data_IF_860142778862
#
_entry.id   IF_860142778862
#
_cell.length_a   1.000
_cell.length_b   1.000
_cell.length_c   1.000
_cell.angle_alpha   90.00
_cell.angle_beta   90.00
_cell.angle_gamma   90.00
#
_symmetry.space_group_name_H-M   'P 1'
#
loop_
_entity.id
_entity.type
_entity.pdbx_description
1 polymer ?
#
# COMPACT_ATOMS: atom_id res chain seq x y z
N UNK A 1 -19.68 -36.66 -21.15
CA UNK A 1 -20.11 -35.99 -20.07
C UNK A 1 -18.67 -35.37 -19.63
N UNK A 2 -18.64 -33.96 -19.49
CA UNK A 2 -17.17 -33.43 -19.01
C UNK A 2 -18.04 -33.23 -17.86
N UNK A 3 -16.97 -33.50 -16.89
CA UNK A 3 -17.14 -32.80 -15.62
C UNK A 3 -17.17 -31.24 -15.72
N UNK A 4 -18.11 -30.44 -14.57
CA UNK A 4 -18.55 -29.25 -14.51
C UNK A 4 -16.89 -29.02 -13.92
N UNK A 5 -15.92 -28.52 -14.09
CA UNK A 5 -14.57 -28.08 -13.77
C UNK A 5 -14.59 -27.28 -12.58
N UNK A 6 -13.59 -27.91 -11.65
CA UNK A 6 -13.69 -27.63 -9.57
C UNK A 6 -13.40 -26.14 -10.23
N UNK A 7 -14.48 -25.04 -10.19
CA UNK A 7 -14.10 -23.55 -9.83
C UNK A 7 -12.53 -23.64 -8.85
N UNK A 8 -11.26 -22.81 -9.18
CA UNK A 8 -10.27 -22.86 -8.13
C UNK A 8 -10.51 -21.87 -7.31
N UNK A 9 -10.19 -22.69 -6.39
CA UNK A 9 -10.26 -21.82 -4.63
C UNK A 9 -9.69 -20.53 -5.01
N UNK A 10 -10.75 -19.44 -4.39
CA UNK A 10 -10.48 -18.02 -4.28
C UNK A 10 -9.02 -17.83 -3.28
N UNK A 11 -8.12 -17.82 -4.11
CA UNK A 11 -7.03 -16.86 -3.18
C UNK A 11 -7.54 -15.15 -3.04
N UNK A 12 -7.69 -15.32 -2.00
CA UNK A 12 -8.16 -13.93 -0.81
C UNK A 12 -7.25 -13.27 -0.75
N UNK A 13 -6.00 -13.30 -0.94
CA UNK A 13 -4.60 -12.17 -1.38
C UNK A 13 -4.72 -11.26 -2.66
N UNK A 14 -5.09 -12.09 -3.57
CA UNK A 14 -5.22 -12.02 -4.88
C UNK A 14 -6.66 -11.48 -5.03
N UNK A 15 -7.10 -10.91 -4.03
CA UNK A 15 -8.71 -9.97 -4.49
C UNK A 15 -8.45 -8.36 -4.47
N UNK A 16 -9.24 -7.96 -4.86
CA UNK A 16 -9.72 -6.33 -4.69
C UNK A 16 -11.04 -6.15 -5.11
N UNK A 17 -11.36 -5.76 -3.74
CA UNK A 17 -12.50 -5.51 -3.23
C UNK A 17 -13.15 -4.07 -3.22
N UNK A 18 -14.54 -4.18 -3.80
CA UNK A 18 -15.04 -2.52 -3.37
C UNK A 18 -15.11 -1.61 -4.54
N UNK A 19 -16.28 -0.90 -4.96
CA UNK A 19 -16.45 -0.40 -6.45
C UNK A 19 -15.16 0.44 -6.57
N UNK A 20 -14.32 1.78 -5.57
CA UNK A 20 -13.42 2.49 -5.96
C UNK A 20 -11.78 1.56 -6.16
N UNK A 21 -11.49 0.72 -5.53
CA UNK A 21 -10.34 -0.13 -5.33
C UNK A 21 -10.32 -0.27 -6.82
N UNK A 22 -11.70 -1.42 -7.35
CA UNK A 22 -11.66 -1.92 -8.74
C UNK A 22 -11.79 -1.00 -9.35
N UNK A 23 -11.86 0.32 -9.55
CA UNK A 23 -12.10 1.07 -10.62
C UNK A 23 -10.63 1.70 -10.46
N UNK A 24 -9.87 2.10 -9.74
CA UNK A 24 -8.48 2.87 -9.72
C UNK A 24 -7.48 1.28 -10.22
N UNK A 25 -7.87 0.74 -9.98
CA UNK A 25 -6.70 -0.76 -10.37
C UNK A 25 -7.25 -0.49 -12.04
N UNK A 26 -8.32 -0.99 -12.82
CA UNK A 26 -8.42 -0.54 -13.70
C UNK A 26 -7.89 0.57 -14.50
N UNK A 27 -8.09 1.96 -13.88
CA UNK A 27 -7.28 2.95 -14.18
C UNK A 27 -5.76 2.91 -14.56
N UNK A 28 -5.27 2.19 -13.27
CA UNK A 28 -4.25 2.66 -13.19
C UNK A 28 -3.53 0.84 -14.01
N UNK A 29 -4.26 0.56 -14.63
CA UNK A 29 -3.75 -0.39 -16.32
C UNK A 29 -3.46 -2.14 -15.15
N UNK A 30 -3.64 -2.12 -14.19
CA UNK A 30 -3.89 -3.40 -13.64
C UNK A 30 -4.32 -4.22 -14.66
N UNK A 31 -3.24 -5.80 -14.68
CA UNK A 31 -4.41 -6.84 -14.88
C UNK A 31 -5.28 -7.50 -14.08
N UNK A 32 -6.64 -7.82 -14.37
CA UNK A 32 -7.82 -8.04 -14.01
C UNK A 32 -7.93 -9.43 -14.68
N UNK A 33 -8.24 -10.46 -13.64
CA UNK A 33 -8.48 -11.43 -14.41
C UNK A 33 -10.40 -11.84 -14.57
N UNK A 34 -11.21 -11.13 -13.95
CA UNK A 34 -12.11 -11.22 -14.34
C UNK A 34 -12.59 -10.08 -12.44
N UNK A 35 -13.89 -9.51 -13.34
CA UNK A 35 -14.87 -8.70 -12.12
C UNK A 35 -16.38 -9.50 -12.04
N UNK A 36 -16.68 -9.83 -10.26
CA UNK A 36 -17.78 -10.03 -10.30
C UNK A 36 -18.14 -8.94 -9.51
N UNK A 37 -19.83 -9.04 -9.66
CA UNK A 37 -20.33 -8.14 -9.79
C UNK A 37 -22.09 -8.63 -9.05
N UNK A 38 -22.69 -7.94 -8.17
CA UNK A 38 -23.29 -8.57 -7.62
C UNK A 38 -24.63 -8.48 -8.18
N UNK A 39 -25.50 -9.21 -8.27
CA UNK A 39 -26.71 -9.63 -9.28
C UNK A 39 -27.59 -8.59 -9.24
N UNK A 40 -27.84 -7.71 -8.43
CA UNK A 40 -29.09 -7.23 -7.87
C UNK A 40 -28.62 -5.76 -7.99
N UNK A 41 -27.20 -5.46 -8.28
CA UNK A 41 -26.94 -4.34 -8.97
C UNK A 41 -26.32 -3.82 -10.18
N UNK A 42 -27.28 -4.55 -11.27
CA UNK A 42 -26.82 -4.58 -12.48
C UNK A 42 -27.86 -3.54 -13.41
N UNK A 43 -28.16 -2.77 -12.59
CA UNK A 43 -28.77 -1.38 -13.07
C UNK A 43 -27.90 -0.17 -11.94
N UNK A 44 -27.15 -0.32 -11.34
CA UNK A 44 -26.77 0.72 -10.61
C UNK A 44 -25.77 1.95 -10.74
N UNK A 45 -26.29 2.95 -11.24
CA UNK A 45 -25.63 4.01 -11.56
C UNK A 45 -24.03 4.27 -11.28
N UNK A 46 -23.65 3.87 -10.31
CA UNK A 46 -22.54 3.57 -9.79
C UNK A 46 -21.33 3.02 -10.10
N UNK A 47 -21.92 1.52 -10.98
CA UNK A 47 -20.88 0.96 -11.98
C UNK A 47 -20.82 1.19 -13.29
N UNK A 48 -21.25 2.42 -13.62
CA UNK A 48 -21.53 2.77 -15.42
C UNK A 48 -19.53 2.68 -15.79
N UNK A 49 -19.37 3.62 -14.65
CA UNK A 49 -17.37 3.79 -15.37
C UNK A 49 -16.47 2.58 -14.96
N UNK A 50 -16.83 2.07 -14.29
CA UNK A 50 -16.22 0.64 -13.46
C UNK A 50 -16.30 -0.47 -15.00
N UNK A 51 -18.04 -1.04 -15.39
CA UNK A 51 -18.34 -1.17 -16.45
C UNK A 51 -17.62 -1.01 -18.05
N UNK A 52 -17.54 0.50 -18.04
CA UNK A 52 -17.22 0.83 -19.27
C UNK A 52 -15.83 0.55 -19.11
N UNK A 53 -14.81 0.87 -18.41
CA UNK A 53 -13.77 0.66 -18.24
C UNK A 53 -13.34 -0.66 -18.38
N UNK A 54 -13.83 -1.83 -17.58
CA UNK A 54 -13.93 -3.12 -17.51
C UNK A 54 -13.88 -3.68 -19.11
N UNK A 55 -14.90 -3.15 -20.03
CA UNK A 55 -15.35 -3.49 -21.66
C UNK A 55 -13.89 -2.86 -22.12
N UNK A 56 -13.51 -1.59 -22.22
CA UNK A 56 -12.57 -1.16 -22.97
C UNK A 56 -11.37 -2.04 -22.92
N UNK A 57 -10.89 -2.27 -21.83
CA UNK A 57 -9.59 -3.24 -21.14
C UNK A 57 -9.80 -4.77 -21.61
N UNK A 58 -11.26 -4.91 -22.05
CA UNK A 58 -11.62 -6.82 -22.33
C UNK A 58 -11.51 -7.31 -21.10
N UNK A 59 -11.42 -6.92 -19.56
CA UNK A 59 -11.74 -7.27 -18.47
C UNK A 59 -13.14 -8.26 -18.12
N UNK A 60 -13.13 -9.95 -18.40
CA UNK A 60 -14.24 -10.33 -18.12
C UNK A 60 -15.03 -10.22 -16.77
N UNK A 61 -16.61 -9.22 -17.04
CA UNK A 61 -17.61 -9.15 -15.87
C UNK A 61 -18.46 -10.24 -15.77
N UNK A 62 -18.73 -11.23 -14.51
CA UNK A 62 -19.75 -11.36 -14.11
C UNK A 62 -20.43 -11.06 -12.98
N UNK A 63 -21.78 -11.43 -13.70
CA UNK A 63 -23.12 -11.14 -12.47
C UNK A 63 -23.47 -12.98 -11.45
N UNK A 64 -22.80 -12.21 -10.25
CA UNK A 64 -23.17 -13.25 -9.12
C UNK A 64 -24.05 -13.22 -8.17
N UNK A 65 -24.76 -14.38 -7.44
CA UNK A 65 -25.56 -14.16 -6.65
C UNK A 65 -24.67 -13.67 -5.34
N UNK A 66 -25.78 -13.13 -4.46
CA UNK A 66 -25.22 -12.99 -3.12
C UNK A 66 -24.44 -13.91 -2.11
N UNK A 67 -24.94 -15.59 -2.20
CA UNK A 67 -23.98 -16.38 -2.15
C UNK A 67 -22.19 -16.64 -2.17
N UNK A 68 -22.22 -16.01 -3.53
CA UNK A 68 -20.87 -15.88 -3.71
C UNK A 68 -19.90 -14.87 -3.06
N UNK A 69 -20.34 -13.58 -3.15
CA UNK A 69 -20.24 -12.86 -1.55
C UNK A 69 -20.12 -12.93 -0.67
N UNK A 70 -20.98 -14.30 -0.37
CA UNK A 70 -21.04 -14.71 1.54
C UNK A 70 -19.78 -15.45 1.49
N UNK A 71 -19.14 -16.07 0.40
CA UNK A 71 -17.50 -16.70 0.78
C UNK A 71 -16.17 -15.96 1.07
N UNK A 72 -16.60 -15.08 0.75
CA UNK A 72 -15.46 -13.86 1.06
C UNK A 72 -15.40 -13.20 2.26
N UNK A 73 -14.57 -13.37 3.25
CA UNK A 73 -14.21 -13.10 4.22
C UNK A 73 -14.70 -11.26 4.48
N UNK A 74 -14.03 -10.40 3.84
CA UNK A 74 -14.32 -9.34 3.35
C UNK A 74 -15.85 -8.75 3.34
N UNK A 75 -16.58 -7.58 4.40
CA UNK A 75 -17.94 -7.30 4.25
C UNK A 75 -18.09 -5.98 3.54
N UNK A 76 -16.73 -5.43 3.22
CA UNK A 76 -17.02 -4.02 2.75
C UNK A 76 -16.92 -4.22 1.30
N UNK A 77 -17.05 -5.10 0.53
CA UNK A 77 -17.23 -5.33 -0.64
C UNK A 77 -18.17 -4.76 -1.52
N UNK A 78 -18.75 -3.83 -0.89
CA UNK A 78 -20.32 -3.89 -1.85
C UNK A 78 -20.39 -3.96 -2.66
N UNK A 79 -20.41 -5.52 -3.29
CA UNK A 79 -20.93 -6.21 -4.10
C UNK A 79 -19.93 -6.33 -5.19
N UNK A 80 -18.81 -5.66 -5.44
CA UNK A 80 -18.10 -5.99 -6.11
C UNK A 80 -16.65 -6.25 -6.04
N UNK A 81 -15.97 -7.23 -6.44
CA UNK A 81 -14.79 -8.25 -6.13
C UNK A 81 -14.11 -8.44 -7.68
N UNK A 82 -13.02 -8.03 -7.41
CA UNK A 82 -12.35 -8.08 -9.03
C UNK A 82 -11.05 -9.22 -8.51
N UNK A 83 -10.58 -10.01 -9.22
CA UNK A 83 -9.60 -11.08 -9.41
C UNK A 83 -8.06 -10.72 -9.93
N UNK A 84 -7.11 -10.42 -9.61
CA UNK A 84 -6.07 -10.37 -10.14
C UNK A 84 -5.35 -11.23 -9.96
N UNK A 85 -3.78 -11.23 -10.56
CA UNK A 85 -2.45 -11.87 -10.49
C UNK A 85 -2.08 -10.94 -9.00
N UNK A 86 -0.82 -12.12 -8.11
CA UNK A 86 -0.61 -11.56 -7.01
C UNK A 86 0.58 -10.17 -7.90
N UNK A 87 0.16 -9.49 -6.15
CA UNK A 87 0.52 -8.01 -6.27
C UNK A 87 2.40 -8.32 -7.41
N UNK A 88 2.50 -7.26 -8.29
CA UNK A 88 3.45 -7.19 -8.96
C UNK A 88 4.99 -6.00 -7.87
N UNK A 89 5.54 -6.80 -6.99
CA UNK A 89 6.67 -6.08 -6.44
C UNK A 89 7.66 -5.30 -7.47
N UNK A 90 8.15 -3.85 -7.65
CA UNK A 90 9.45 -3.90 -7.88
C UNK A 90 10.40 -4.06 -7.38
N UNK A 91 11.18 -3.77 -8.48
CA UNK A 91 13.04 -3.82 -7.66
C UNK A 91 13.54 -2.67 -6.89
N UNK A 92 14.15 -2.83 -5.70
CA UNK A 92 14.74 -1.66 -5.17
C UNK A 92 15.35 -0.84 -6.29
N UNK A 93 16.79 -1.47 -6.80
CA UNK A 93 16.82 -0.95 -8.36
C UNK A 93 16.36 0.13 -9.00
N UNK A 94 15.31 -0.79 -9.74
CA UNK A 94 14.13 0.15 -10.61
C UNK A 94 13.63 1.24 -9.47
N UNK A 95 13.26 1.24 -8.74
CA UNK A 95 12.88 2.27 -8.00
C UNK A 95 13.88 3.41 -8.19
N UNK A 96 15.22 3.32 -7.63
CA UNK A 96 16.40 4.04 -7.69
C UNK A 96 16.71 4.48 -8.97
N UNK A 97 16.24 3.70 -9.86
CA UNK A 97 16.94 4.25 -11.70
C UNK A 97 15.82 4.95 -12.19
N UNK A 98 14.62 5.12 -11.25
CA UNK A 98 13.25 5.85 -12.12
C UNK A 98 14.10 7.75 -12.22
N UNK A 99 14.20 8.35 -13.28
CA UNK A 99 14.09 9.69 -13.17
C UNK A 99 12.84 10.56 -12.64
N UNK A 100 13.06 11.69 -11.55
CA UNK A 100 11.88 12.39 -11.57
C UNK A 100 12.12 13.23 -12.26
N UNK A 101 10.98 13.84 -12.82
CA UNK A 101 10.03 14.54 -13.53
C UNK A 101 10.62 16.18 -12.77
N UNK A 102 10.08 16.33 -11.90
CA UNK A 102 9.89 18.03 -11.20
C UNK A 102 11.74 18.31 -10.63
N UNK A 103 12.41 17.27 -10.82
CA UNK A 103 13.69 17.47 -10.18
C UNK A 103 13.83 17.40 -8.47
N UNK A 104 12.39 17.31 -8.02
CA UNK A 104 12.55 17.42 -6.27
C UNK A 104 13.57 16.63 -5.62
N UNK A 105 13.85 16.61 -4.53
CA UNK A 105 14.75 15.39 -3.78
C UNK A 105 13.71 14.25 -3.90
N UNK A 106 14.27 13.00 -3.94
CA UNK A 106 13.46 11.81 -4.09
C UNK A 106 13.39 11.37 -2.54
N UNK A 107 12.12 10.98 -2.58
CA UNK A 107 11.32 10.62 -1.26
C UNK A 107 10.98 8.83 -1.71
N UNK A 108 11.34 8.30 -0.50
CA UNK A 108 11.06 6.68 0.08
C UNK A 108 10.42 7.04 1.23
N UNK A 109 9.54 5.32 1.56
CA UNK A 109 8.83 5.42 2.82
C UNK A 109 9.78 3.90 3.09
N UNK A 110 10.07 3.56 4.09
CA UNK A 110 10.46 2.29 4.28
C UNK A 110 9.88 1.83 5.77
N UNK A 111 9.06 0.86 5.42
CA UNK A 111 8.25 0.19 6.97
C UNK A 111 8.63 -0.86 7.56
N UNK A 112 9.07 -0.71 8.78
CA UNK A 112 9.71 -1.42 9.62
C UNK A 112 8.35 -2.56 10.48
N UNK A 113 8.04 -3.73 10.33
CA UNK A 113 7.27 -4.29 10.95
C UNK A 113 6.14 -4.04 11.38
N UNK A 114 5.21 -3.64 10.08
CA UNK A 114 4.13 -3.05 10.41
C UNK A 114 3.15 -3.96 9.88
N UNK A 115 2.26 -4.87 11.24
CA UNK A 115 1.37 -5.75 10.74
C UNK A 115 0.17 -5.87 10.39
N UNK A 116 -0.20 -4.75 10.41
CA UNK A 116 -1.36 -4.22 10.38
C UNK A 116 -2.25 -3.60 9.32
N UNK A 117 -2.77 -4.46 8.54
CA UNK A 117 -3.03 -4.23 7.42
C UNK A 117 -3.90 -2.86 6.67
N UNK A 118 -4.60 -2.52 7.96
CA UNK A 118 -5.17 -0.90 7.52
C UNK A 118 -4.24 -0.07 7.56
N UNK A 119 -3.15 0.33 8.41
CA UNK A 119 -1.94 0.93 8.42
C UNK A 119 -1.21 0.84 7.44
N UNK A 120 -0.67 0.00 7.52
CA UNK A 120 0.27 -0.62 5.53
C UNK A 120 -0.70 0.74 4.56
N UNK A 121 -1.52 -0.21 4.57
CA UNK A 121 -2.71 0.48 3.81
C UNK A 121 -2.87 2.07 3.54
N UNK A 122 -3.63 2.52 4.51
CA UNK A 122 -3.34 4.14 4.76
C UNK A 122 -1.97 4.96 4.54
N UNK A 123 -1.03 3.95 5.22
CA UNK A 123 0.33 4.93 4.39
C UNK A 123 1.15 4.71 3.11
N UNK A 124 0.60 3.66 2.53
CA UNK A 124 0.47 3.45 0.75
C UNK A 124 -0.10 4.60 0.11
N UNK A 125 -1.61 5.20 0.73
CA UNK A 125 -2.34 6.11 -0.04
C UNK A 125 -1.91 7.20 0.61
N UNK A 126 -0.84 7.66 1.98
CA UNK A 126 -0.26 8.80 2.38
C UNK A 126 0.99 9.37 1.35
N UNK A 127 1.47 7.62 0.86
CA UNK A 127 2.73 8.20 0.59
C UNK A 127 2.83 8.19 -1.06
N UNK A 128 1.58 8.01 -1.44
CA UNK A 128 1.12 8.26 -3.29
C UNK A 128 0.91 9.60 -3.46
N UNK A 129 0.12 10.38 -2.51
CA UNK A 129 -0.75 11.36 -2.34
C UNK A 129 0.26 12.58 -2.16
N UNK A 130 1.71 12.30 -1.28
CA UNK A 130 3.02 12.79 -0.76
C UNK A 130 3.95 12.76 -1.95
N UNK A 131 3.72 11.93 -3.17
CA UNK A 131 4.62 12.26 -4.14
C UNK A 131 6.16 11.27 -3.79
N UNK A 132 5.98 10.39 -2.80
CA UNK A 132 6.70 8.81 -2.77
C UNK A 132 7.10 8.63 -4.04
N UNK A 133 8.57 8.20 -4.52
CA UNK A 133 8.41 7.44 -5.47
C UNK A 133 8.95 6.19 -5.30
N UNK A 134 8.43 5.67 -4.26
CA UNK A 134 8.27 4.26 -3.71
C UNK A 134 8.24 3.59 -2.40
N UNK A 135 7.54 2.63 -1.80
CA UNK A 135 7.54 2.57 -0.58
C UNK A 135 8.28 0.76 -0.30
N UNK A 136 9.00 0.48 0.49
CA UNK A 136 9.80 -0.53 0.75
C UNK A 136 8.91 -1.03 2.46
N UNK A 137 9.00 -2.51 2.07
CA UNK A 137 8.44 -3.23 3.42
C UNK A 137 9.21 -4.87 3.50
N UNK A 138 9.08 -5.10 4.43
CA UNK A 138 9.97 -6.86 4.91
C UNK A 138 8.96 -7.79 4.43
N UNK A 139 9.57 -8.45 3.61
CA UNK A 139 9.01 -9.86 3.35
C UNK A 139 8.56 -10.71 4.63
N UNK A 140 8.97 -10.53 5.63
CA UNK A 140 8.37 -10.88 6.60
C UNK A 140 8.15 -10.39 8.07
N UNK A 141 6.85 -10.46 9.27
CA UNK A 141 6.60 -9.84 9.93
C UNK A 141 6.13 -8.32 9.86
N UNK A 142 5.65 -8.48 8.41
CA UNK A 142 4.69 -7.36 7.90
C UNK A 142 3.28 -7.34 7.12
N UNK A 143 2.57 -6.91 7.22
CA UNK A 143 1.20 -6.95 5.94
C UNK A 143 2.11 -6.57 4.61
N UNK A 144 1.82 -8.04 3.70
CA UNK A 144 2.18 -7.76 2.53
C UNK A 144 0.78 -7.07 1.68
N UNK A 145 0.75 -6.59 0.79
CA UNK A 145 -0.20 -6.07 -0.17
C UNK A 145 -1.34 -7.04 -0.78
N UNK A 146 -1.94 -7.35 0.04
CA UNK A 146 -2.99 -8.04 0.24
C UNK A 146 -4.34 -7.84 -0.07
N UNK A 147 -5.91 -8.25 -0.48
CA UNK A 147 -6.54 -7.46 -0.13
C UNK A 147 -6.98 -6.62 0.85
N UNK A 148 -6.94 -6.73 1.87
CA UNK A 148 -7.67 -5.54 3.11
C UNK A 148 -6.25 -4.16 2.87
N UNK A 149 -4.83 -4.54 2.17
CA UNK A 149 -3.98 -3.23 2.33
C UNK A 149 -4.47 -2.48 0.89
N UNK A 150 -4.55 -3.39 -0.37
CA UNK A 150 -5.23 -2.84 -1.67
C UNK A 150 -6.74 -2.01 -1.51
N UNK A 151 -7.56 -2.59 -0.25
CA UNK A 151 -8.82 -1.39 0.39
C UNK A 151 -8.60 -0.67 0.71
N UNK A 152 -7.59 -0.67 1.55
CA UNK A 152 -7.08 0.76 2.69
C UNK A 152 -6.62 1.86 1.87
N UNK A 153 -5.86 0.72 1.03
CA UNK A 153 -4.95 2.01 0.38
C UNK A 153 -5.72 2.75 -1.07
N UNK A 154 -6.96 2.21 -1.08
CA UNK A 154 -8.06 3.26 -2.13
C UNK A 154 -7.35 3.36 -3.54
N UNK A 155 -6.76 2.59 -4.16
CA UNK A 155 -6.29 2.43 -5.24
C UNK A 155 -4.92 3.14 -5.44
N UNK A 156 -4.07 3.45 -4.26
CA UNK A 156 -2.82 3.86 -4.57
C UNK A 156 -1.72 2.99 -4.69
N UNK A 157 -1.82 1.78 -4.35
CA UNK A 157 -1.76 0.70 -4.57
C UNK A 157 -1.23 0.25 -6.05
N UNK A 158 -1.25 0.65 -6.90
CA UNK A 158 -1.82 0.52 -8.07
C UNK A 158 -0.48 1.71 -9.08
N UNK A 159 -0.53 2.54 -8.38
CA UNK A 159 0.25 4.05 -8.65
C UNK A 159 2.05 3.72 -8.21
N UNK A 160 1.92 3.74 -6.58
CA UNK A 160 3.28 3.80 -5.64
C UNK A 160 3.92 1.88 -5.83
N UNK A 161 5.18 2.27 -6.67
CA UNK A 161 6.07 1.68 -6.34
C UNK A 161 6.58 1.18 -5.56
N UNK A 162 5.54 -0.68 -4.69
CA UNK A 162 6.00 -0.88 -3.61
C UNK A 162 7.21 -2.05 -3.83
N UNK A 163 8.54 -2.12 -2.99
CA UNK A 163 9.91 -3.15 -2.59
C UNK A 163 9.35 -3.94 -1.71
N UNK A 164 9.51 -4.99 -1.98
CA UNK A 164 9.68 -6.13 -0.80
C UNK A 164 11.18 -6.66 -0.39
N UNK A 165 11.57 -6.37 0.77
CA UNK A 165 13.47 -6.84 1.09
C UNK A 165 13.15 -8.00 1.98
N UNK A 166 14.36 -8.99 2.03
CA UNK A 166 14.18 -9.71 3.48
C UNK A 166 14.73 -9.14 4.90
N UNK A 167 15.37 -7.65 4.42
CA UNK A 167 15.70 -6.74 5.43
C UNK A 167 16.17 -5.85 5.03
N UNK A 168 15.64 -5.46 6.49
CA UNK A 168 15.40 -4.01 6.30
C UNK A 168 16.67 -2.90 6.61
N UNK A 169 17.87 -3.37 7.95
CA UNK A 169 18.52 -2.78 8.07
C UNK A 169 19.75 -3.08 6.50
N UNK A 170 19.88 -3.97 5.70
CA UNK A 170 20.41 -3.92 4.81
C UNK A 170 20.04 -3.48 3.77
N UNK A 171 18.86 -2.25 3.32
CA UNK A 171 18.29 -2.18 2.82
C UNK A 171 19.11 -0.78 2.98
N UNK A 172 18.37 -0.62 4.17
CA UNK A 172 18.98 0.76 4.71
C UNK A 172 20.27 1.63 4.26
N UNK A 173 21.58 0.52 4.36
CA UNK A 173 22.86 0.54 4.11
C UNK A 173 22.69 0.83 2.35
N UNK A 174 22.10 0.40 1.91
CA UNK A 174 22.05 0.01 0.40
C UNK A 174 21.69 1.64 -0.12
N UNK A 175 20.64 1.97 0.49
CA UNK A 175 19.84 3.37 0.04
C UNK A 175 21.27 4.65 0.82
N UNK A 176 21.82 4.26 1.60
CA UNK A 176 23.15 5.14 1.67
C UNK A 176 23.59 4.98 0.81
N UNK A 177 24.25 4.57 0.45
CA UNK A 177 25.38 4.26 -0.49
C UNK A 177 24.97 4.70 -1.51
N UNK A 178 23.41 4.80 -2.23
CA UNK A 178 22.95 5.28 -2.91
C UNK A 178 22.22 7.01 -3.13
N UNK A 179 23.82 7.48 -1.61
CA UNK A 179 23.28 9.34 -1.65
C UNK A 179 21.62 9.46 -1.38
N UNK A 180 20.81 8.68 -0.30
CA UNK A 180 19.74 8.84 0.30
C UNK A 180 19.62 8.86 1.71
N UNK A 181 19.64 9.61 2.34
CA UNK A 181 19.62 10.44 3.53
C UNK A 181 18.40 9.44 4.17
N UNK A 182 18.49 8.52 5.69
CA UNK A 182 17.78 7.29 6.41
C UNK A 182 17.33 7.33 7.65
N UNK A 183 15.97 8.98 7.28
CA UNK A 183 15.24 9.24 8.49
C UNK A 183 14.62 8.74 9.26
N UNK A 184 14.15 7.93 10.91
CA UNK A 184 13.73 7.41 11.57
C UNK A 184 12.54 8.17 12.06
N UNK A 185 11.53 7.90 12.03
CA UNK A 185 10.03 8.06 12.81
C UNK A 185 10.13 7.78 14.58
N UNK A 186 10.76 8.48 15.15
CA UNK A 186 10.51 8.21 16.62
C UNK A 186 10.28 8.97 17.81
N UNK A 187 9.65 8.24 18.60
CA UNK A 187 8.80 9.28 19.55
C UNK A 187 10.00 9.92 20.66
N UNK A 188 11.28 9.33 20.73
CA UNK A 188 12.50 8.96 21.73
C UNK A 188 12.51 11.19 21.88
N UNK A 189 12.92 11.49 22.80
CA UNK A 189 13.34 12.87 23.33
C UNK A 189 14.58 13.23 22.19
N UNK A 190 15.50 11.98 22.16
CA UNK A 190 16.54 12.59 21.34
C UNK A 190 16.65 12.42 19.81
N UNK A 191 14.99 12.72 19.23
CA UNK A 191 14.78 12.88 18.19
C UNK A 191 14.40 15.04 17.42
N UNK A 192 14.95 14.84 16.46
CA UNK A 192 15.04 16.40 16.12
C UNK A 192 13.40 16.26 16.00
N UNK A 193 12.76 17.65 16.62
CA UNK A 193 11.28 17.83 15.86
C UNK A 193 11.09 18.00 14.51
N UNK A 194 10.16 17.39 14.04
CA UNK A 194 10.01 17.15 12.38
C UNK A 194 10.11 18.79 11.81
N UNK A 195 9.45 19.62 12.20
CA UNK A 195 9.67 20.93 11.67
C UNK A 195 10.92 21.90 12.10
N UNK A 196 11.81 21.15 12.96
CA UNK A 196 13.27 21.61 12.79
C UNK A 196 14.63 20.66 11.95
N UNK A 197 13.62 19.73 11.22
CA UNK A 197 14.70 18.74 10.84
C UNK A 197 14.86 19.16 9.12
N UNK A 198 15.89 19.61 9.04
CA UNK A 198 15.89 19.37 7.48
C UNK A 198 16.19 18.42 6.11
N UNK A 199 14.67 18.23 5.76
CA UNK A 199 14.21 16.82 4.92
C UNK A 199 14.10 17.53 3.60
N UNK A 200 14.97 18.55 3.06
CA UNK A 200 14.73 19.13 1.45
C UNK A 200 16.14 18.25 0.89
N UNK A 201 15.83 17.50 0.86
CA UNK A 201 17.04 15.93 0.09
C UNK A 201 16.86 14.74 -0.24
N UNK A 202 17.79 14.44 -0.85
CA UNK A 202 17.15 12.75 -1.17
C UNK A 202 16.87 12.06 0.18
N UNK A 203 15.98 11.41 0.01
CA UNK A 203 15.72 10.70 1.85
C UNK A 203 14.46 9.67 1.52
N UNK A 204 15.12 8.88 2.84
CA UNK A 204 13.75 7.52 3.53
C UNK A 204 13.30 7.79 4.64
N UNK A 205 12.17 7.89 4.70
CA UNK A 205 11.71 8.17 5.96
C UNK A 205 11.21 6.54 6.47
N UNK A 206 11.83 6.28 7.40
CA UNK A 206 11.24 4.66 7.95
C UNK A 206 10.27 5.24 9.19
N UNK A 207 9.18 4.25 9.46
CA UNK A 207 8.03 4.41 9.59
C UNK A 207 8.11 3.06 10.74
N UNK A 208 8.13 2.90 11.84
CA UNK A 208 8.32 1.45 13.04
C UNK A 208 6.76 1.15 13.40
N UNK A 209 6.88 -0.17 13.85
CA UNK A 209 4.87 -0.84 14.33
C UNK A 209 4.80 0.19 15.45
N UNK A 210 3.44 0.35 15.49
CA UNK A 210 2.62 1.12 16.61
C UNK A 210 2.88 0.26 18.04
N UNK A 211 3.51 0.91 19.15
CA UNK A 211 3.69 0.39 19.89
C UNK A 211 5.48 -0.14 20.32
N UNK A 212 6.01 -0.73 19.41
CA UNK A 212 7.44 -0.47 19.67
C UNK A 212 8.15 -0.06 18.82
N UNK A 213 7.61 1.02 17.99
CA UNK A 213 8.49 1.63 17.32
C UNK A 213 9.79 0.83 16.09
N UNK A 214 10.69 1.81 16.09
CA UNK A 214 11.73 1.30 15.02
C UNK A 214 12.58 -0.03 15.58
N UNK A 215 12.68 -1.04 15.18
CA UNK A 215 14.01 -2.33 15.96
C UNK A 215 15.11 -1.64 15.82
N UNK A 216 15.72 -1.90 16.98
CA UNK A 216 16.90 -1.77 17.62
C UNK A 216 18.07 -1.33 16.58
N UNK A 217 18.28 -2.05 15.24
CA UNK A 217 19.29 -2.25 14.57
C UNK A 217 18.64 -1.46 13.55
N UNK A 218 17.51 -1.27 12.94
CA UNK A 218 16.95 -0.18 12.48
C UNK A 218 16.95 1.33 12.44
N UNK A 219 16.68 1.49 13.94
CA UNK A 219 17.28 3.03 14.42
C UNK A 219 18.27 3.06 14.51
N UNK A 220 19.82 2.47 14.73
CA UNK A 220 21.20 2.61 15.11
C UNK A 220 21.53 2.62 13.14
N UNK A 221 20.90 2.31 12.34
CA UNK A 221 21.35 2.64 10.81
C UNK A 221 20.48 3.94 10.46
N UNK A 222 19.79 4.61 10.82
CA UNK A 222 19.04 6.11 10.53
C UNK A 222 20.04 6.82 10.59
N UNK A 223 20.15 7.53 9.90
CA UNK A 223 21.13 9.03 9.73
C UNK A 223 20.96 9.51 11.23
N UNK A 224 19.82 9.86 11.09
CA UNK A 224 19.48 10.87 12.55
C UNK A 224 17.61 10.64 12.43
N UNK A 225 16.82 10.57 13.64
CA UNK A 225 15.44 10.05 14.20
C UNK A 225 14.65 11.76 13.89
N UNK A 226 13.82 11.83 13.42
CA UNK A 226 13.01 13.18 13.65
C UNK A 226 11.12 12.10 14.81
N UNK A 227 11.13 13.34 15.66
CA UNK A 227 10.26 13.15 16.57
C UNK A 227 8.93 14.05 15.67
N UNK A 228 7.90 13.66 16.20
CA UNK A 228 6.26 14.78 16.16
C UNK A 228 6.05 15.08 17.18
N UNK A 229 6.02 16.29 17.71
CA UNK A 229 5.71 16.78 18.98
C UNK A 229 3.97 16.16 18.61
N UNK A 230 4.15 15.24 20.19
CA UNK A 230 2.20 14.93 20.73
C UNK A 230 2.10 15.90 22.17
N UNK A 231 1.35 16.90 21.73
CA UNK A 231 0.45 17.67 22.72
C UNK A 231 -0.55 17.45 23.34
N UNK A 232 -1.11 16.09 23.05
CA UNK A 232 -1.87 15.04 23.45
C UNK A 232 -1.92 14.18 24.70
N UNK A 233 -2.59 13.93 25.39
CA UNK A 233 -2.55 12.50 26.32
C UNK A 233 -2.14 11.00 25.80
N UNK A 234 -2.05 10.96 24.79
CA UNK A 234 -2.17 9.66 23.67
C UNK A 234 -0.69 9.68 23.33
N UNK A 235 0.12 8.87 24.12
CA UNK A 235 1.27 8.44 23.88
C UNK A 235 2.48 8.05 22.54
N UNK A 236 1.10 7.58 21.54
CA UNK A 236 1.71 7.01 20.37
C UNK A 236 0.68 7.20 18.92
N UNK A 237 0.95 7.69 18.35
CA UNK A 237 0.07 7.71 17.26
C UNK A 237 0.36 6.93 15.98
N UNK A 238 0.34 6.29 15.19
CA UNK A 238 1.43 5.58 13.84
C UNK A 238 0.30 6.28 12.75
N UNK A 239 -1.23 7.26 13.02
CA UNK A 239 -1.63 7.86 12.08
C UNK A 239 -1.74 9.12 12.50
N UNK A 240 -0.99 9.66 13.16
CA UNK A 240 -1.81 11.55 13.16
C UNK A 240 -1.49 12.19 11.85
N UNK A 241 -1.05 11.56 10.46
CA UNK A 241 -1.23 12.26 9.47
C UNK A 241 -2.20 11.37 8.87
N UNK A 242 -3.57 10.87 9.36
CA UNK A 242 -4.17 10.34 8.54
C UNK A 242 -5.54 10.08 9.27
N UNK A 243 -5.62 11.72 10.40
CA UNK A 243 -6.95 11.86 10.80
C UNK A 243 -6.67 13.66 10.39
N UNK A 244 -6.38 14.19 9.50
CA UNK A 244 -6.16 15.41 9.32
C UNK A 244 -7.20 15.26 7.98
N UNK A 245 -8.40 15.22 7.53
CA UNK A 245 -9.49 15.50 6.91
C UNK A 245 -10.47 15.48 7.56
#
# INVERSE_FOLDING_TARGET
MRQPGRRPALDFDDLIYGIHAVEEALLAGERLRSIAIAADRTKDAALRILLAQAKERNVPVRFEQRAFFDRVPFKAHQGVIATAPPFPYASLSDVLARPRRDGSPRMLVVLDHLTDPHNVGAIVRTAEAAGADGLVLPERRSAGINAMVRKAAAGAAAYLPIVRVANIAGTIRALKKAGIWVVGADASPAGIELGKADLNRPLALVVGSEGSGLAPLVKRECDFLVRIPMLGRVASCLLYTSRCV
#
